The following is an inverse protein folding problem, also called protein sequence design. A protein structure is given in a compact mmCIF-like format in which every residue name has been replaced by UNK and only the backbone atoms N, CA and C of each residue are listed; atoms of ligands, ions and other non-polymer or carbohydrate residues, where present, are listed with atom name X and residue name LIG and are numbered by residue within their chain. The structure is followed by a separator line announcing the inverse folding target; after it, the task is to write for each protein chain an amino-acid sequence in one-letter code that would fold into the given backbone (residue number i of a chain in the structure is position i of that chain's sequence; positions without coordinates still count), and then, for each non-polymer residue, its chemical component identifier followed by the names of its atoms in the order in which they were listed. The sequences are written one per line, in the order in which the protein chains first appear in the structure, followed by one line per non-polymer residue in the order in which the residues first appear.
data_IF_795974612205
#
_entry.id   IF_795974612205
#
_cell.length_a   1.000
_cell.length_b   1.000
_cell.length_c   1.000
_cell.angle_alpha   90.00
_cell.angle_beta   90.00
_cell.angle_gamma   90.00
#
_symmetry.space_group_name_H-M   'P 1'
#
loop_
_entity.id
_entity.type
_entity.pdbx_description
1 polymer ?
#
# COMPACT_ATOMS: atom_id res chain seq x y z
N UNK A 1 -2.96 15.88 -0.70
CA UNK A 1 -3.01 14.53 -1.64
C UNK A 1 -3.75 13.76 -0.23
N UNK A 2 -4.85 12.65 -1.06
CA UNK A 2 -5.46 11.72 -0.89
C UNK A 2 -4.22 10.36 -0.25
N UNK A 3 -5.26 9.80 0.61
CA UNK A 3 -4.19 8.82 1.06
C UNK A 3 -4.08 7.65 0.02
N UNK A 4 -4.90 7.43 -1.26
CA UNK A 4 -4.61 6.80 -2.06
C UNK A 4 -3.90 7.21 -3.16
N UNK A 5 -3.54 8.22 -3.28
CA UNK A 5 -2.19 8.91 -4.24
C UNK A 5 -1.15 9.00 -3.32
N UNK A 6 -1.27 9.24 -2.07
CA UNK A 6 0.49 9.04 -1.48
C UNK A 6 0.65 7.18 -1.28
N UNK A 7 -0.20 6.17 -1.16
CA UNK A 7 0.39 5.19 -0.98
C UNK A 7 0.71 4.78 -2.31
N UNK A 8 -0.36 5.16 -3.77
CA UNK A 8 0.06 4.87 -5.37
C UNK A 8 1.29 5.68 -5.80
N UNK A 9 2.27 6.55 -4.99
CA UNK A 9 3.46 7.21 -5.53
C UNK A 9 4.09 6.55 -4.21
N UNK A 10 4.00 6.12 -3.34
CA UNK A 10 5.08 5.18 -2.68
C UNK A 10 5.05 3.76 -2.96
N UNK A 11 4.63 3.41 -3.52
CA UNK A 11 4.31 1.93 -4.27
C UNK A 11 5.30 1.87 -5.64
N UNK A 12 4.92 2.91 -6.21
CA UNK A 12 4.98 2.41 -7.71
C UNK A 12 6.14 3.43 -7.80
N UNK A 13 6.75 4.40 -7.30
CA UNK A 13 7.83 5.34 -6.90
C UNK A 13 9.19 4.89 -6.39
N UNK A 14 8.85 4.33 -5.11
CA UNK A 14 9.83 3.96 -4.09
C UNK A 14 9.95 2.57 -4.01
N UNK A 15 8.83 1.96 -3.19
CA UNK A 15 8.73 0.34 -3.31
C UNK A 15 8.98 -0.44 -4.45
N UNK A 16 8.25 -0.56 -5.12
CA UNK A 16 8.33 -1.25 -6.38
C UNK A 16 8.54 -0.71 -7.25
N UNK A 17 9.45 0.54 -7.80
CA UNK A 17 9.65 1.23 -9.10
C UNK A 17 9.36 0.77 -10.51
N UNK A 18 8.59 1.74 -11.01
CA UNK A 18 7.84 1.50 -12.21
C UNK A 18 7.59 2.86 -13.19
N UNK A 19 7.21 2.58 -14.52
CA UNK A 19 6.99 3.48 -15.11
C UNK A 19 5.83 4.03 -14.90
N UNK A 20 5.77 5.45 -14.78
CA UNK A 20 4.10 5.77 -15.02
C UNK A 20 2.84 5.44 -15.55
N UNK A 21 3.40 5.50 -16.75
CA UNK A 21 2.35 4.55 -17.56
C UNK A 21 2.13 3.20 -17.49
N UNK A 22 2.88 1.98 -16.68
CA UNK A 22 2.81 0.64 -16.49
C UNK A 22 2.65 0.79 -14.69
N UNK A 23 1.99 1.65 -14.24
CA UNK A 23 1.56 1.72 -13.14
C UNK A 23 0.29 0.86 -13.08
N UNK A 24 0.13 -0.05 -12.27
CA UNK A 24 -0.83 -0.74 -11.73
C UNK A 24 -2.20 -0.61 -11.40
N UNK A 25 -3.24 -0.48 -11.91
CA UNK A 25 -5.05 -0.13 -10.97
C UNK A 25 -5.33 0.02 -9.96
N UNK A 26 -5.87 0.19 -9.30
CA UNK A 26 -5.99 0.15 -7.99
C UNK A 26 -6.62 -0.82 -7.36
N UNK A 27 -6.80 -2.02 -8.21
CA UNK A 27 -7.69 -3.19 -8.40
C UNK A 27 -6.78 -3.73 -8.50
N UNK A 28 -5.26 -4.04 -9.21
CA UNK A 28 -4.89 -4.77 -9.16
C UNK A 28 -3.90 -5.42 -8.63
N UNK A 29 -3.10 -7.04 -8.80
CA UNK A 29 -2.53 -7.60 -7.32
C UNK A 29 -1.72 -7.16 -7.21
N UNK A 30 -1.26 -6.65 -5.98
CA UNK A 30 -0.19 -5.95 -5.26
C UNK A 30 1.10 -7.13 -5.24
N UNK A 31 0.97 -8.20 -5.47
CA UNK A 31 1.56 -9.56 -4.88
C UNK A 31 2.24 -9.98 -6.62
N UNK A 32 1.54 -9.63 -7.26
CA UNK A 32 2.04 -10.33 -8.67
C UNK A 32 2.74 -8.52 -9.25
N UNK A 33 3.15 -7.53 -8.73
CA UNK A 33 3.64 -6.60 -8.98
C UNK A 33 5.23 -6.76 -8.07
N UNK A 34 4.88 -7.65 -7.02
CA UNK A 34 5.91 -7.79 -6.39
C UNK A 34 5.89 -7.40 -5.26
N UNK A 35 5.50 -7.16 -3.93
CA UNK A 35 4.41 -7.20 -2.80
C UNK A 35 5.18 -8.33 -2.39
N UNK A 36 6.15 -8.07 -1.21
CA UNK A 36 6.31 -9.21 -0.35
C UNK A 36 6.42 -8.84 0.78
N UNK A 37 6.95 -10.02 2.01
CA UNK A 37 6.76 -9.38 3.58
C UNK A 37 7.51 -8.13 3.62
N UNK A 38 8.96 -7.87 3.26
CA UNK A 38 10.14 -7.08 3.33
C UNK A 38 9.44 -5.70 2.58
N UNK A 39 8.84 -5.55 1.70
CA UNK A 39 8.11 -4.48 1.18
C UNK A 39 7.21 -4.11 1.87
N UNK A 40 6.50 -4.93 2.61
CA UNK A 40 4.99 -4.55 3.74
C UNK A 40 5.69 -4.14 4.42
N UNK A 41 6.25 -4.31 5.64
CA UNK A 41 7.14 -3.74 6.51
C UNK A 41 7.08 -2.79 6.47
N UNK A 42 7.89 -2.09 5.06
CA UNK A 42 8.26 -0.65 4.16
C UNK A 42 7.08 0.39 4.30
N UNK A 43 6.06 -0.70 4.02
CA UNK A 43 4.94 -0.03 3.77
C UNK A 43 4.12 0.49 5.01
N UNK A 44 4.49 -0.06 5.59
CA UNK A 44 3.58 -0.13 7.16
C UNK A 44 4.32 0.94 7.80
N UNK A 45 5.48 1.19 7.85
CA UNK A 45 5.89 2.29 8.56
C UNK A 45 6.20 3.06 7.95
N UNK A 46 5.91 3.18 6.65
CA UNK A 46 5.49 4.48 5.55
C UNK A 46 4.27 5.11 5.95
N UNK A 47 2.77 4.33 6.53
CA UNK A 47 1.81 4.75 6.63
C UNK A 47 1.54 5.15 7.70
N UNK A 48 2.59 4.91 9.29
CA UNK A 48 2.72 5.23 10.36
C UNK A 48 3.01 6.49 10.01
N UNK A 49 3.93 6.88 9.55
CA UNK A 49 4.58 7.89 9.23
C UNK A 49 4.28 8.98 8.60
N UNK A 50 3.63 8.62 7.65
CA UNK A 50 3.55 9.70 6.39
C UNK A 50 2.08 9.82 6.22
N UNK A 51 1.21 8.76 6.53
CA UNK A 51 -0.12 8.96 6.79
C UNK A 51 -0.89 9.28 8.24
N UNK A 52 -0.05 8.77 9.00
CA UNK A 52 -0.05 9.16 10.40
C UNK A 52 -1.31 7.88 11.20
N UNK A 53 -1.38 7.15 10.46
CA UNK A 53 -2.45 5.60 10.96
C UNK A 53 -1.17 4.39 11.42
N UNK A 54 -1.72 4.41 12.51
CA UNK A 54 -0.62 2.64 12.93
C UNK A 54 -1.86 1.72 12.35
N UNK A 55 -1.24 0.75 11.41
CA UNK A 55 -2.06 -0.48 10.96
C UNK A 55 -1.51 -1.52 11.51
N UNK A 56 -2.58 -2.24 12.76
CA UNK A 56 -2.05 -3.37 13.88
C UNK A 56 -1.82 -4.69 12.94
N UNK A 57 -0.71 -4.96 13.38
CA UNK A 57 0.29 -6.08 12.63
C UNK A 57 -0.67 -7.46 12.41
N UNK A 58 -1.56 -7.88 13.72
CA UNK A 58 -2.23 -9.04 13.75
C UNK A 58 -3.50 -9.09 13.11
N UNK A 59 -3.81 -7.59 12.11
CA UNK A 59 -5.06 -7.67 10.86
C UNK A 59 -4.20 -7.96 10.01
N UNK A 60 -2.76 -8.31 9.46
CA UNK A 60 -2.40 -8.21 8.15
C UNK A 60 -3.21 -9.70 7.49
N UNK A 61 -3.90 -9.71 6.66
CA UNK A 61 -4.35 -10.69 5.84
C UNK A 61 -4.25 -9.71 4.15
N UNK A 62 -3.86 -11.10 3.25
CA UNK A 62 -4.14 -11.41 1.76
C UNK A 62 -5.43 -10.15 1.79
N UNK A 63 -6.29 -10.08 1.81
CA UNK A 63 -7.46 -9.69 1.82
C UNK A 63 -7.15 -7.81 2.00
N UNK A 64 -6.41 -7.47 2.69
CA UNK A 64 -6.42 -6.46 3.26
C UNK A 64 -5.15 -5.65 2.54
N UNK A 65 -4.01 -6.12 1.90
CA UNK A 65 -2.96 -6.21 1.08
C UNK A 65 -2.82 -6.20 -0.23
N UNK A 66 -3.89 -7.13 -0.86
CA UNK A 66 -3.53 -7.31 -2.36
C UNK A 66 -3.94 -5.94 -3.33
N UNK A 67 -4.22 -4.92 -2.91
CA UNK A 67 -4.59 -4.29 -3.95
C UNK A 67 -4.60 -2.68 -3.17
N UNK A 68 -4.45 -1.50 -4.12
CA UNK A 68 -4.70 -0.21 -3.36
C UNK A 68 -5.67 0.05 -2.83
N UNK A 69 -7.00 -0.28 -3.67
CA UNK A 69 -8.26 -0.87 -2.88
C UNK A 69 -8.36 -0.62 -1.93
N UNK A 70 -7.83 -1.99 -1.11
CA UNK A 70 -7.82 -2.97 0.06
C UNK A 70 -6.95 -2.08 1.24
N UNK A 71 -5.72 -1.51 0.70
CA UNK A 71 -5.37 -0.95 1.68
C UNK A 71 -5.86 0.13 1.77
N UNK A 72 -6.73 1.19 0.93
CA UNK A 72 -7.12 2.20 1.47
C UNK A 72 -8.33 1.91 2.42
N UNK A 73 -9.08 0.60 2.25
CA UNK A 73 -10.34 0.58 2.60
C UNK A 73 -9.55 0.08 4.51
N UNK A 74 -8.32 -0.37 4.81
CA UNK A 74 -7.93 -0.80 5.75
C UNK A 74 -7.41 0.11 6.40
N UNK A 75 -7.25 1.54 5.88
CA UNK A 75 -6.28 2.46 6.29
C UNK A 75 -7.90 3.56 6.89
N UNK A 76 -8.28 3.59 6.00
CA UNK A 76 -9.72 4.40 6.34
C UNK A 76 -10.22 3.80 7.66
N UNK A 77 -10.51 2.87 7.67
CA UNK A 77 -11.10 2.03 9.26
C UNK A 77 -10.43 2.25 10.25
N UNK A 78 -9.19 3.21 9.93
CA UNK A 78 -7.99 3.44 11.39
C UNK A 78 -7.93 4.62 11.67
N UNK A 79 -8.47 5.82 10.57
CA UNK A 79 -8.66 6.73 11.08
C UNK A 79 -9.03 7.51 11.79
#
# INVERSE_FOLDING_TARGET
MSVREQLRNYLFETLMPAKRDAWPADDSDLFDAGLDSLRLMQLLVFVEKEIKVTLPDHEVSPDRIESVNALVEWIESHR
#
